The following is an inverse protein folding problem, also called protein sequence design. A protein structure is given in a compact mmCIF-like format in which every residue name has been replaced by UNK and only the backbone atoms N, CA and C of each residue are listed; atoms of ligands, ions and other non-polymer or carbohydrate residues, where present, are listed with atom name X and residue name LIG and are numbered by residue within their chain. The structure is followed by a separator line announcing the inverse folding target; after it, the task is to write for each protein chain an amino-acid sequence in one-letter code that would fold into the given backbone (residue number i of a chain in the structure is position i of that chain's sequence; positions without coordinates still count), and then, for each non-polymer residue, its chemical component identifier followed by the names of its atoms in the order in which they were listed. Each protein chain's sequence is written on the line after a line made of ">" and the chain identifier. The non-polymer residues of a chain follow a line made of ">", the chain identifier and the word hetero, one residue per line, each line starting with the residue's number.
data_IF_689433684290
#
_entry.id   IF_689433684290
#
_cell.length_a   1.000
_cell.length_b   1.000
_cell.length_c   1.000
_cell.angle_alpha   90.00
_cell.angle_beta   90.00
_cell.angle_gamma   90.00
#
_symmetry.space_group_name_H-M   'P 1'
#
loop_
_entity.id
_entity.type
_entity.pdbx_description
1 polymer ?
#
# COMPACT_ATOMS: atom_id res chain seq x y z
N UNK A 1 15.60 6.86 -12.90
CA UNK A 1 14.01 6.63 -13.16
C UNK A 1 13.30 7.17 -12.15
N UNK A 2 12.82 7.83 -12.28
CA UNK A 2 11.74 8.13 -11.12
C UNK A 2 10.41 8.47 -11.41
N UNK A 3 9.82 6.92 -11.38
CA UNK A 3 8.09 6.59 -11.44
C UNK A 3 8.09 5.81 -10.13
N UNK A 4 6.55 5.72 -10.19
CA UNK A 4 5.91 4.81 -9.21
C UNK A 4 5.90 2.74 -9.65
N UNK A 5 6.06 3.08 -10.91
CA UNK A 5 5.77 1.85 -11.64
C UNK A 5 6.86 1.78 -12.78
N UNK A 6 7.47 0.09 -12.92
CA UNK A 6 8.51 0.39 -14.06
C UNK A 6 8.30 -0.62 -14.78
N UNK A 7 7.77 -0.88 -16.09
CA UNK A 7 7.28 -2.40 -17.02
C UNK A 7 8.51 -2.04 -17.74
N UNK A 8 9.32 -3.35 -17.68
CA UNK A 8 10.28 -4.04 -18.90
C UNK A 8 9.42 -5.00 -19.64
N UNK A 9 10.15 -5.04 -21.42
CA UNK A 9 9.88 -5.79 -21.91
C UNK A 9 7.84 -6.29 -22.11
N UNK A 10 7.01 -5.58 -22.17
CA UNK A 10 5.78 -5.89 -21.61
C UNK A 10 5.06 -4.26 -22.13
N UNK A 11 3.85 -4.27 -22.10
CA UNK A 11 3.08 -3.11 -22.23
C UNK A 11 1.98 -2.69 -20.67
N UNK A 12 1.86 -1.58 -20.77
CA UNK A 12 1.18 -1.19 -20.11
C UNK A 12 -0.07 -2.32 -19.14
N UNK A 13 -0.35 -1.51 -17.76
CA UNK A 13 -1.62 -2.08 -17.26
C UNK A 13 -1.01 -2.90 -16.11
N UNK A 14 -1.28 -2.46 -14.73
CA UNK A 14 -1.09 -2.88 -13.11
C UNK A 14 -1.62 -4.18 -13.07
N UNK A 15 -1.54 -4.85 -12.07
CA UNK A 15 -1.70 -6.43 -11.77
C UNK A 15 -2.24 -6.12 -10.31
N UNK A 16 -3.66 -6.63 -10.27
CA UNK A 16 -4.51 -6.60 -8.88
C UNK A 16 -3.57 -6.42 -7.71
N UNK A 17 -2.60 -7.40 -7.49
CA UNK A 17 -1.97 -7.75 -6.81
C UNK A 17 -0.31 -7.06 -6.21
N UNK A 18 -0.19 -5.67 -7.31
CA UNK A 18 0.79 -5.16 -7.34
C UNK A 18 0.61 -3.81 -5.97
N UNK A 19 1.47 -3.23 -6.48
CA UNK A 19 0.95 -1.11 -5.71
C UNK A 19 1.03 0.06 -6.27
N UNK A 20 -0.11 0.10 -6.90
CA UNK A 20 -0.69 1.39 -7.85
C UNK A 20 -0.68 2.94 -7.39
N UNK A 21 1.26 2.77 -6.73
CA UNK A 21 1.73 4.12 -5.98
C UNK A 21 1.97 4.86 -7.03
N UNK A 22 1.38 6.21 -7.43
CA UNK A 22 2.68 7.29 -8.24
C UNK A 22 3.47 7.77 -7.13
N UNK A 23 4.40 8.53 -7.52
CA UNK A 23 5.07 9.55 -6.68
C UNK A 23 5.00 10.92 -7.53
N UNK A 24 5.76 11.89 -6.47
CA UNK A 24 5.85 13.57 -6.41
C UNK A 24 4.48 14.15 -6.74
N UNK A 25 3.93 14.58 -8.29
CA UNK A 25 2.86 15.05 -7.96
C UNK A 25 1.84 14.51 -8.42
N UNK A 26 1.67 12.78 -8.49
CA UNK A 26 0.83 11.80 -9.11
C UNK A 26 0.16 11.39 -8.17
N UNK A 27 0.06 12.13 -7.04
CA UNK A 27 -0.68 11.64 -5.82
C UNK A 27 -0.23 11.30 -4.55
N UNK A 28 -0.78 11.06 -3.32
CA UNK A 28 -0.57 10.15 -2.49
C UNK A 28 -0.82 9.34 -1.89
N UNK A 29 -0.30 8.48 -1.52
CA UNK A 29 -0.79 6.49 -0.94
C UNK A 29 -0.65 6.10 -2.18
N UNK A 30 -1.43 5.04 -2.36
CA UNK A 30 -1.79 4.10 -3.66
C UNK A 30 -2.73 3.11 -3.51
N UNK A 31 -3.06 2.55 -4.54
CA UNK A 31 -4.00 1.55 -4.91
C UNK A 31 -3.72 0.09 -5.12
N UNK A 32 -4.63 -0.77 -4.93
CA UNK A 32 -4.20 -2.53 -5.24
C UNK A 32 -3.05 -3.16 -4.15
N UNK A 33 -3.42 -4.68 -4.48
CA UNK A 33 -2.29 -5.40 -3.46
C UNK A 33 -2.49 -5.21 -1.84
N UNK A 34 -1.56 -5.16 -1.10
CA UNK A 34 -1.50 -5.20 0.45
C UNK A 34 -1.74 -4.50 0.91
N UNK A 35 -0.91 -3.39 0.08
CA UNK A 35 -0.87 -2.02 1.23
C UNK A 35 -1.73 -1.05 0.38
N UNK A 36 -2.48 -1.41 -0.60
CA UNK A 36 -3.61 -0.74 -1.35
C UNK A 36 -5.06 -0.59 -0.15
N UNK A 37 -4.86 -2.39 0.21
CA UNK A 37 -6.07 -2.86 0.97
C UNK A 37 -5.69 -2.26 2.52
N UNK A 38 -4.18 -2.19 3.05
CA UNK A 38 -4.42 -1.56 4.39
C UNK A 38 -4.06 0.07 4.40
N UNK A 39 -4.52 0.35 3.65
CA UNK A 39 -5.20 1.84 3.34
C UNK A 39 -6.40 1.95 3.81
N UNK A 40 -7.77 0.81 3.71
CA UNK A 40 -8.44 1.08 4.13
C UNK A 40 -9.08 0.50 5.28
N UNK A 41 -7.69 0.03 6.35
CA UNK A 41 -7.79 -0.46 7.70
C UNK A 41 -7.22 0.78 8.42
N UNK A 42 -7.96 0.59 9.52
CA UNK A 42 -7.05 1.78 10.98
C UNK A 42 -6.31 0.25 11.52
N UNK A 43 -5.42 1.20 11.97
CA UNK A 43 -4.88 0.16 13.34
C UNK A 43 -5.19 0.78 14.65
N UNK A 44 -5.94 -0.05 15.43
CA UNK A 44 -5.97 0.47 16.54
C UNK A 44 -5.66 -0.60 17.62
N UNK A 45 -5.22 -0.04 18.62
CA UNK A 45 -4.00 -0.66 19.53
C UNK A 45 -4.74 -0.90 20.95
N UNK A 46 -4.46 -1.90 21.72
CA UNK A 46 -5.01 -1.93 22.95
C UNK A 46 -3.82 -2.69 24.03
N UNK A 47 -3.37 -1.72 24.95
CA UNK A 47 -2.89 -2.67 26.37
C UNK A 47 -3.92 -3.43 27.53
N UNK A 48 -3.27 -4.50 27.85
CA UNK A 48 -3.85 -5.42 28.70
C UNK A 48 -3.17 -5.87 29.79
N UNK A 49 -3.65 -5.27 30.91
CA UNK A 49 -2.90 -5.98 32.11
C UNK A 49 -3.86 -7.12 32.19
N UNK A 50 -3.00 -8.25 32.57
CA UNK A 50 -3.25 -9.77 33.05
C UNK A 50 -3.02 -9.77 34.68
N UNK A 51 -2.81 -9.15 35.03
CA UNK A 51 -1.76 -9.65 36.37
C UNK A 51 -3.53 -10.11 37.40
N UNK A 52 -3.01 -11.18 38.29
CA UNK A 52 -3.38 -11.51 39.26
C UNK A 52 -2.74 -10.98 40.31
N UNK A 53 -3.31 -9.96 41.03
CA UNK A 53 -2.79 -9.37 42.40
C UNK A 53 -1.36 -8.80 42.70
#
# INVERSE_FOLDING_TARGET
>A
MEFGETYINRENFEAMQGFHAGIKNSGIGGADGKHGLEEYLHTHIVYMNIGAD
#
